data_IF_706657676126
#
_entry.id   IF_706657676126
#
_cell.length_a   1.000
_cell.length_b   1.000
_cell.length_c   1.000
_cell.angle_alpha   90.00
_cell.angle_beta   90.00
_cell.angle_gamma   90.00
#
_symmetry.space_group_name_H-M   'P 1'
#
loop_
_entity.id
_entity.type
_entity.pdbx_description
1 polymer ?
#
# COMPACT_ATOMS: atom_id res chain seq x y z
N UNK A 1 14.87 6.76 -25.65
CA UNK A 1 14.92 7.82 -24.80
C UNK A 1 16.17 7.54 -23.94
N UNK A 2 16.50 9.10 -24.31
CA UNK A 2 17.93 9.64 -22.96
C UNK A 2 17.07 8.92 -21.43
N UNK A 3 18.52 8.43 -20.88
CA UNK A 3 18.23 8.05 -19.45
C UNK A 3 18.64 9.81 -18.38
N UNK A 4 17.00 10.60 -18.32
CA UNK A 4 17.40 11.01 -17.45
C UNK A 4 16.72 11.18 -16.31
N UNK A 5 17.36 12.28 -14.63
CA UNK A 5 17.42 12.00 -14.11
C UNK A 5 15.11 12.30 -13.64
N UNK A 6 14.69 13.18 -14.53
CA UNK A 6 13.32 13.24 -15.02
C UNK A 6 12.63 11.68 -15.23
N UNK A 7 12.88 11.00 -16.45
CA UNK A 7 12.71 10.01 -16.85
C UNK A 7 12.67 8.74 -15.62
N UNK A 8 13.73 8.74 -15.23
CA UNK A 8 13.40 7.82 -13.92
C UNK A 8 13.12 7.98 -12.82
N UNK A 9 12.57 9.30 -12.44
CA UNK A 9 12.09 9.40 -11.19
C UNK A 9 10.23 9.06 -11.95
N UNK A 10 10.36 9.69 -12.91
CA UNK A 10 8.27 8.93 -13.73
C UNK A 10 8.32 7.94 -14.31
N UNK A 11 9.34 6.81 -14.04
CA UNK A 11 9.43 5.56 -14.48
C UNK A 11 9.25 4.90 -13.03
N UNK A 12 9.61 5.14 -11.60
CA UNK A 12 9.83 5.06 -10.68
C UNK A 12 8.15 5.17 -10.20
N UNK A 13 7.65 6.25 -10.11
CA UNK A 13 6.32 7.06 -9.77
C UNK A 13 5.23 5.74 -10.61
N UNK A 14 5.43 5.52 -11.99
CA UNK A 14 4.54 4.82 -12.62
C UNK A 14 4.87 3.32 -12.42
N UNK A 15 5.69 2.82 -11.59
CA UNK A 15 5.88 1.48 -11.56
C UNK A 15 5.64 1.09 -10.16
N UNK A 16 6.01 2.52 -8.88
CA UNK A 16 5.55 2.01 -7.83
C UNK A 16 4.06 1.38 -7.49
N UNK A 17 2.89 1.63 -8.18
CA UNK A 17 1.55 0.43 -7.40
C UNK A 17 1.78 -0.77 -7.79
N UNK A 18 2.18 -0.97 -8.72
CA UNK A 18 2.57 -2.47 -9.21
C UNK A 18 3.51 -2.68 -8.34
N UNK A 19 4.67 -2.38 -8.12
CA UNK A 19 5.17 -2.74 -7.08
C UNK A 19 4.96 -3.00 -5.57
N UNK A 20 4.35 -2.27 -5.30
CA UNK A 20 3.02 -2.24 -3.90
C UNK A 20 2.34 -3.55 -3.82
N UNK A 21 2.02 -3.77 -4.86
CA UNK A 21 0.57 -4.76 -5.08
C UNK A 21 1.41 -6.40 -5.33
N UNK A 22 3.02 -6.15 -6.05
CA UNK A 22 3.83 -7.12 -5.90
C UNK A 22 4.26 -7.37 -4.65
N UNK A 23 4.53 -6.72 -3.59
CA UNK A 23 4.88 -6.74 -2.31
C UNK A 23 4.12 -7.34 -1.57
N UNK A 24 2.99 -6.62 -1.65
CA UNK A 24 1.94 -7.55 -0.57
C UNK A 24 1.55 -9.02 -0.73
N UNK A 25 1.58 -9.59 -2.44
CA UNK A 25 1.63 -10.77 -2.85
C UNK A 25 2.46 -12.17 -2.55
N UNK A 26 3.64 -11.43 -3.01
CA UNK A 26 5.09 -11.71 -2.88
C UNK A 26 4.74 -12.49 -1.21
N UNK A 27 4.75 -11.29 -0.30
CA UNK A 27 4.92 -11.39 1.12
C UNK A 27 4.19 -12.24 1.94
N UNK A 28 2.58 -12.46 1.02
CA UNK A 28 1.61 -13.90 1.64
C UNK A 28 2.27 -14.90 0.92
N UNK A 29 3.02 -15.05 -0.04
CA UNK A 29 3.61 -16.30 -0.48
C UNK A 29 4.16 -17.07 0.37
N UNK A 30 5.58 -16.05 0.49
CA UNK A 30 6.79 -16.08 1.13
C UNK A 30 6.19 -16.93 2.99
N UNK A 31 5.22 -15.85 3.14
CA UNK A 31 4.94 -15.93 4.90
C UNK A 31 3.61 -17.22 4.71
N UNK A 32 3.37 -17.81 3.92
CA UNK A 32 2.35 -18.91 3.30
C UNK A 32 1.08 -18.42 4.52
N UNK A 33 0.68 -17.11 4.44
CA UNK A 33 -0.45 -16.66 4.87
C UNK A 33 -1.23 -16.10 3.34
N UNK A 34 -2.71 -15.72 3.50
CA UNK A 34 -3.93 -15.10 2.78
C UNK A 34 -4.19 -13.97 2.79
N UNK A 35 -3.31 -13.51 3.65
CA UNK A 35 -3.48 -11.73 3.73
C UNK A 35 -3.26 -10.90 2.55
N UNK A 36 -2.09 -10.87 1.53
CA UNK A 36 -1.95 -10.14 0.61
C UNK A 36 -3.20 -10.59 -0.75
N UNK A 37 -3.46 -12.22 -0.59
CA UNK A 37 -4.41 -12.36 -1.26
C UNK A 37 -5.63 -11.86 -1.33
N UNK A 38 -6.04 -11.70 -0.12
CA UNK A 38 -7.79 -11.00 0.58
C UNK A 38 -7.29 -9.53 0.44
N UNK A 39 -6.57 -8.76 0.45
CA UNK A 39 -6.19 -7.42 -0.35
C UNK A 39 -6.03 -7.22 -1.61
N UNK A 40 -5.67 -8.72 -2.22
CA UNK A 40 -5.72 -8.18 -3.79
C UNK A 40 -7.14 -8.39 -4.44
N UNK A 41 -8.18 -9.24 -3.93
CA UNK A 41 -9.37 -9.38 -4.14
C UNK A 41 -10.08 -7.66 -3.86
N UNK A 42 -9.86 -7.75 -2.99
CA UNK A 42 -10.42 -6.29 -2.57
C UNK A 42 -9.87 -4.82 -3.67
N UNK A 43 -8.61 -5.05 -4.07
CA UNK A 43 -8.08 -3.90 -5.13
C UNK A 43 -8.48 -4.29 -6.41
N UNK A 44 -8.71 -5.44 -6.59
CA UNK A 44 -9.17 -5.86 -8.23
C UNK A 44 -10.42 -5.46 -8.09
N UNK A 45 -11.31 -5.32 -7.09
CA UNK A 45 -12.89 -5.19 -7.36
C UNK A 45 -12.56 -3.76 -7.25
N UNK A 46 -12.14 -2.82 -6.49
CA UNK A 46 -11.91 -0.96 -6.71
C UNK A 46 -11.18 -0.61 -8.14
N UNK A 47 -10.37 -1.71 -9.05
CA UNK A 47 -10.13 -1.15 -9.83
C UNK A 47 -11.41 -1.58 -10.99
N UNK A 48 -12.09 -2.50 -10.86
CA UNK A 48 -13.23 -2.56 -11.39
C UNK A 48 -14.08 -1.47 -11.60
N UNK A 49 -14.30 -1.33 -10.45
CA UNK A 49 -15.24 -0.07 -9.65
C UNK A 49 -14.87 1.02 -10.43
N UNK A 50 -13.17 1.77 -10.24
CA UNK A 50 -12.91 2.76 -10.91
C UNK A 50 -12.62 2.56 -12.51
N UNK A 51 -12.98 1.26 -13.45
CA UNK A 51 -13.06 1.26 -14.73
C UNK A 51 -14.49 1.84 -15.14
N UNK A 52 -15.02 1.50 -14.01
CA UNK A 52 -16.43 1.46 -14.59
C UNK A 52 -17.58 2.57 -14.44
N UNK A 53 -16.77 3.41 -13.24
CA UNK A 53 -17.19 4.44 -12.84
C UNK A 53 -16.66 5.39 -13.31
N UNK A 54 -15.44 5.44 -13.38
CA UNK A 54 -14.50 6.67 -14.01
C UNK A 54 -14.86 7.35 -15.51
N UNK A 55 -15.44 7.03 -16.13
CA UNK A 55 -15.77 7.51 -17.79
C UNK A 55 -17.14 8.47 -17.17
N UNK A 56 -17.75 7.51 -16.64
CA UNK A 56 -19.25 8.61 -16.46
C UNK A 56 -19.34 9.88 -15.68
N UNK A 57 -18.32 9.47 -14.26
CA UNK A 57 -18.02 10.69 -14.05
C UNK A 57 -17.00 12.11 -14.23
N UNK A 58 -16.02 11.41 -15.03
CA UNK A 58 -15.11 11.97 -15.54
C UNK A 58 -16.19 13.22 -16.93
N UNK A 59 -16.99 12.52 -17.04
CA UNK A 59 -17.87 13.57 -18.22
C UNK A 59 -19.07 14.19 -17.39
N UNK A 60 -18.79 14.60 -15.89
CA UNK A 60 -19.97 15.75 -15.22
C UNK A 60 -19.20 16.80 -14.64
N UNK A 61 -17.59 16.19 -15.34
CA UNK A 61 -16.95 17.89 -14.82
C UNK A 61 -16.65 18.31 -16.05
N UNK A 62 -16.28 19.71 -15.94
CA UNK A 62 -15.90 20.73 -16.38
C UNK A 62 -14.39 20.52 -17.34
N UNK A 63 -14.43 19.83 -18.64
CA UNK A 63 -13.42 19.41 -19.88
C UNK A 63 -12.45 20.40 -19.25
N UNK A 64 -11.07 20.39 -18.90
CA UNK A 64 -10.36 21.32 -18.80
C UNK A 64 -9.53 21.65 -20.87
N UNK A 65 -9.42 23.05 -20.97
CA UNK A 65 -8.70 23.25 -22.44
C UNK A 65 -7.52 22.25 -22.35
N UNK A 66 -7.96 21.98 -23.37
CA UNK A 66 -6.74 21.29 -24.23
C UNK A 66 -5.22 21.75 -24.62
N UNK A 67 -4.64 21.33 -22.98
CA UNK A 67 -3.04 21.20 -23.20
C UNK A 67 -2.29 19.94 -23.96
N UNK A 68 -1.59 20.85 -24.82
CA UNK A 68 -0.57 19.68 -25.24
C UNK A 68 -0.16 18.62 -24.48
N UNK A 69 -0.53 17.44 -25.15
CA UNK A 69 -0.05 16.24 -24.15
C UNK A 69 1.63 15.72 -24.16
N UNK A 70 2.02 16.14 -23.11
CA UNK A 70 3.82 16.08 -22.99
C UNK A 70 4.38 14.88 -23.53
N UNK A 71 4.92 14.50 -23.87
CA UNK A 71 5.59 12.93 -24.37
C UNK A 71 6.37 12.48 -23.35
N UNK A 72 6.29 13.22 -22.07
CA UNK A 72 7.19 12.33 -20.59
C UNK A 72 5.36 11.69 -19.86
N UNK A 73 4.40 12.37 -20.41
CA UNK A 73 3.14 11.77 -19.35
C UNK A 73 2.61 10.56 -20.37
N UNK A 74 3.42 10.29 -21.35
CA UNK A 74 3.00 8.74 -22.73
C UNK A 74 2.68 7.57 -21.54
N UNK A 75 1.36 7.12 -21.85
CA UNK A 75 0.64 5.82 -20.69
C UNK A 75 1.64 4.75 -21.07
N UNK A 76 2.59 4.19 -20.03
CA UNK A 76 3.36 3.14 -20.25
C UNK A 76 2.16 1.71 -20.44
N UNK A 77 1.13 1.96 -19.80
CA UNK A 77 0.23 1.05 -20.18
C UNK A 77 -1.25 1.36 -21.09
N UNK A 78 -0.98 1.09 -21.95
CA UNK A 78 -2.20 1.11 -22.97
C UNK A 78 -2.41 -0.26 -23.40
N UNK A 79 -3.43 -0.89 -22.77
CA UNK A 79 -4.07 -2.41 -23.47
C UNK A 79 -4.90 -2.11 -24.93
N UNK A 80 -4.41 -1.94 -25.85
CA UNK A 80 -5.03 -2.04 -27.39
C UNK A 80 -5.26 -0.65 -27.69
N UNK A 81 -4.47 0.11 -27.47
CA UNK A 81 -4.81 1.70 -28.22
C UNK A 81 -5.70 2.54 -27.68
N UNK A 82 -6.16 1.97 -26.51
CA UNK A 82 -7.37 2.73 -25.81
C UNK A 82 -6.90 2.63 -24.31
N UNK A 83 -7.52 3.80 -23.30
CA UNK A 83 -7.21 4.34 -22.10
C UNK A 83 -7.88 3.64 -21.63
N UNK A 84 -8.17 2.42 -20.30
CA UNK A 84 -8.73 1.83 -19.66
C UNK A 84 -9.89 2.50 -18.58
N UNK A 85 -9.44 3.39 -18.26
CA UNK A 85 -10.09 4.70 -17.58
C UNK A 85 -9.71 5.90 -17.81
N UNK A 86 -10.37 6.85 -18.08
CA UNK A 86 -9.74 8.53 -17.24
C UNK A 86 -9.23 9.22 -16.40
N UNK A 87 -9.92 7.92 -15.32
CA UNK A 87 -9.38 8.13 -14.03
C UNK A 87 -7.78 7.65 -13.87
N UNK A 88 -6.70 8.08 -12.98
CA UNK A 88 -5.48 7.69 -12.87
C UNK A 88 -5.48 6.68 -11.84
N UNK A 89 -5.05 5.10 -12.50
CA UNK A 89 -5.38 4.03 -11.17
C UNK A 89 -4.14 4.29 -10.40
N UNK A 90 -2.86 4.57 -10.71
CA UNK A 90 -2.00 4.45 -9.87
C UNK A 90 -2.33 5.08 -8.58
N UNK A 91 -2.90 6.45 -9.02
CA UNK A 91 -3.38 7.13 -7.24
C UNK A 91 -4.58 6.66 -6.81
N UNK A 92 -5.67 5.45 -7.44
CA UNK A 92 -6.38 4.92 -6.87
C UNK A 92 -5.89 3.95 -5.92
N UNK A 93 -4.69 3.05 -6.38
CA UNK A 93 -3.90 1.64 -5.77
C UNK A 93 -3.17 2.47 -3.96
N UNK A 94 -2.53 3.94 -4.70
CA UNK A 94 -2.19 4.76 -3.20
C UNK A 94 -3.51 4.59 -2.11
N UNK A 95 -4.15 5.15 -2.77
CA UNK A 95 -5.74 5.66 -1.66
C UNK A 95 -6.04 4.50 -1.47
N UNK A 96 -6.10 3.57 -2.27
CA UNK A 96 -6.82 1.94 -1.47
C UNK A 96 -5.91 1.17 -0.52
N UNK A 97 -4.64 1.41 -1.05
CA UNK A 97 -3.38 0.53 -0.04
C UNK A 97 -3.27 1.54 1.31
N UNK A 98 -3.53 2.60 0.93
CA UNK A 98 -3.27 3.43 2.56
C UNK A 98 -4.54 3.85 3.45
N UNK A 99 -5.22 3.70 2.93
CA UNK A 99 -6.78 3.88 3.56
C UNK A 99 -7.20 2.05 3.99
N UNK A 100 -6.84 1.06 3.55
CA UNK A 100 -7.44 -0.39 3.48
C UNK A 100 -6.47 -0.46 4.96
N UNK A 101 -4.93 -0.12 5.17
CA UNK A 101 -4.03 -0.03 6.09
C UNK A 101 -4.25 0.77 7.04
N UNK A 102 -4.56 1.79 6.69
CA UNK A 102 -5.06 3.03 8.01
C UNK A 102 -6.16 2.55 9.06
N UNK A 103 -7.59 2.21 8.23
CA UNK A 103 -8.15 1.42 8.93
C UNK A 103 -7.45 0.67 9.74
N UNK A 104 -7.39 -0.24 9.75
CA UNK A 104 -6.52 -1.66 10.26
C UNK A 104 -5.81 -0.85 11.70
N UNK A 105 -5.12 0.06 11.30
CA UNK A 105 -3.99 0.50 12.43
C UNK A 105 -5.04 1.53 13.18
N UNK A 106 -5.35 2.40 12.84
CA UNK A 106 -6.33 3.09 13.92
C UNK A 106 -7.53 2.24 14.43
N UNK A 107 -7.99 1.49 14.02
CA UNK A 107 -9.07 0.26 14.57
C UNK A 107 -8.23 -0.71 15.76
N UNK A 108 -7.09 -1.15 15.95
CA UNK A 108 -6.07 -1.78 16.33
C UNK A 108 -5.02 -0.98 17.43
N UNK A 109 -5.10 0.47 17.03
CA UNK A 109 -3.73 1.20 18.10
C UNK A 109 -2.52 1.02 17.81
N UNK A 110 -2.43 0.23 16.69
CA UNK A 110 -1.32 0.18 15.82
C UNK A 110 -0.19 1.03 15.54
N UNK A 111 -0.43 2.57 15.81
CA UNK A 111 -0.37 3.74 15.34
C UNK A 111 1.59 3.48 15.52
N UNK A 112 2.25 3.29 16.73
CA UNK A 112 3.07 3.00 17.30
C UNK A 112 4.36 2.42 15.92
N UNK A 113 3.59 0.75 15.82
CA UNK A 113 4.60 0.11 15.25
C UNK A 113 4.46 0.63 13.58
N UNK A 114 3.70 1.34 13.01
CA UNK A 114 3.56 1.54 11.70
C UNK A 114 3.60 2.76 11.08
N UNK A 115 4.49 3.99 11.86
CA UNK A 115 4.97 4.84 11.84
C UNK A 115 5.46 5.12 10.28
N UNK A 116 6.26 4.10 9.54
CA UNK A 116 6.82 3.99 8.30
C UNK A 116 5.60 4.57 7.29
N UNK A 117 4.35 3.43 7.26
CA UNK A 117 3.42 3.41 6.60
C UNK A 117 2.32 4.65 6.76
N UNK A 118 2.28 5.26 7.84
CA UNK A 118 1.93 6.45 7.94
C UNK A 118 2.99 7.88 7.56
N UNK A 119 3.83 7.49 7.26
CA UNK A 119 4.61 9.15 6.88
C UNK A 119 4.77 8.68 4.88
N UNK A 120 5.19 7.23 4.88
CA UNK A 120 5.46 6.95 3.36
C UNK A 120 4.37 6.90 2.13
N UNK A 121 3.23 7.17 2.65
CA UNK A 121 1.63 6.73 2.02
C UNK A 121 1.26 7.93 1.68
N UNK A 122 1.52 8.71 2.68
CA UNK A 122 1.53 10.66 2.16
C UNK A 122 2.45 10.97 1.51
N UNK A 123 3.35 10.70 1.90
CA UNK A 123 4.55 11.08 1.08
C UNK A 123 4.51 10.70 -0.51
N UNK A 124 3.97 9.30 -0.72
CA UNK A 124 4.44 9.45 -2.38
C UNK A 124 3.01 9.67 -3.04
N UNK A 125 1.70 9.69 -2.65
CA UNK A 125 0.76 10.63 -2.84
C UNK A 125 0.58 11.89 -2.99
N UNK A 126 0.97 12.66 -2.34
CA UNK A 126 1.50 13.83 -2.66
C UNK A 126 2.04 14.51 -3.29
N UNK A 127 3.33 13.26 -3.63
CA UNK A 127 4.74 13.69 -4.56
C UNK A 127 4.02 13.01 -6.09
N UNK A 128 3.02 11.94 -5.97
CA UNK A 128 2.28 11.95 -7.27
C UNK A 128 1.75 12.74 -7.72
N UNK A 129 0.53 13.16 -6.98
CA UNK A 129 -0.14 14.37 -7.68
C UNK A 129 0.59 15.68 -7.87
N UNK A 130 1.62 16.14 -6.95
CA UNK A 130 2.68 16.99 -7.56
C UNK A 130 3.16 17.09 -8.80
N UNK A 131 4.13 15.69 -9.10
CA UNK A 131 4.33 15.21 -9.90
C UNK A 131 3.39 15.39 -11.57
N UNK A 132 2.51 14.83 -10.97
CA UNK A 132 1.28 14.74 -12.36
C UNK A 132 0.68 16.07 -13.03
N UNK A 133 0.97 17.46 -12.07
CA UNK A 133 0.33 18.68 -11.89
C UNK A 133 1.34 19.43 -12.47
N UNK A 134 2.71 18.77 -12.23
CA UNK A 134 3.66 20.22 -12.53
C UNK A 134 4.25 19.86 -14.45
N UNK A 135 4.09 18.12 -14.46
CA UNK A 135 4.50 17.95 -15.95
C UNK A 135 2.92 17.95 -16.34
N UNK A 136 2.25 18.60 -16.47
CA UNK A 136 0.81 18.62 -17.16
C UNK A 136 0.66 17.69 -17.76
N UNK A 137 0.50 16.12 -16.86
CA UNK A 137 -0.04 15.25 -16.98
C UNK A 137 -1.72 14.69 -16.75
N UNK A 138 -1.77 14.77 -15.56
CA UNK A 138 -3.23 15.03 -15.47
C UNK A 138 -3.56 15.95 -14.64
N UNK A 139 -4.97 16.67 -14.23
CA UNK A 139 -5.49 17.68 -13.73
C UNK A 139 -5.33 17.41 -12.15
N UNK A 140 -5.48 18.05 -11.36
CA UNK A 140 -6.28 18.15 -9.81
C UNK A 140 -7.43 17.29 -9.42
N UNK A 141 -8.69 17.53 -10.02
CA UNK A 141 -9.53 16.67 -10.31
C UNK A 141 -9.64 15.37 -10.61
N UNK A 142 -8.99 14.73 -11.40
CA UNK A 142 -9.15 13.09 -11.80
C UNK A 142 -7.99 12.50 -10.50
N UNK A 143 -7.40 13.43 -10.35
CA UNK A 143 -5.92 12.70 -9.42
C UNK A 143 -6.68 12.79 -8.02
N UNK A 144 -7.61 13.89 -7.40
CA UNK A 144 -8.32 13.69 -6.46
C UNK A 144 -9.13 12.67 -6.09
N UNK A 145 -10.63 12.55 -7.04
CA UNK A 145 -11.79 12.20 -7.40
C UNK A 145 -10.97 9.72 -7.27
N UNK A 146 -9.93 9.63 -8.25
CA UNK A 146 -9.17 8.70 -7.58
C UNK A 146 -8.68 8.69 -6.54
N UNK A 147 -7.89 9.55 -5.73
CA UNK A 147 -7.55 8.67 -4.32
C UNK A 147 -8.97 9.09 -3.69
N UNK A 148 -10.26 9.64 -3.73
CA UNK A 148 -11.43 9.58 -2.75
C UNK A 148 -12.05 8.03 -3.22
N UNK A 149 -12.35 7.76 -4.25
CA UNK A 149 -12.68 6.35 -4.96
C UNK A 149 -12.17 5.58 -4.15
N UNK A 150 -10.52 5.26 -4.84
CA UNK A 150 -9.48 4.31 -4.08
C UNK A 150 -9.61 4.06 -2.33
N UNK A 151 -9.23 5.41 -1.81
CA UNK A 151 -9.27 5.00 -0.41
C UNK A 151 -10.34 4.58 0.44
N UNK A 152 -11.37 5.16 -0.25
CA UNK A 152 -12.74 5.16 0.42
C UNK A 152 -13.21 3.19 -0.09
N UNK A 153 -13.05 3.08 -1.25
CA UNK A 153 -12.89 1.30 -1.29
C UNK A 153 -12.14 0.45 -0.41
N UNK A 154 -10.89 0.95 -0.15
CA UNK A 154 -9.78 0.61 0.96
C UNK A 154 -10.07 0.82 2.52
N UNK A 155 -10.86 1.63 2.68
CA UNK A 155 -11.42 1.68 3.90
C UNK A 155 -12.40 0.96 4.11
N UNK A 156 -13.57 0.53 2.98
CA UNK A 156 -14.68 -0.02 3.12
C UNK A 156 -14.34 -1.60 3.26
N UNK A 157 -13.59 -2.15 2.10
CA UNK A 157 -12.70 -2.97 2.33
C UNK A 157 -12.56 -3.77 3.72
N UNK A 158 -11.68 -2.87 4.32
CA UNK A 158 -10.85 -3.60 5.35
C UNK A 158 -12.30 -3.24 6.39
N UNK A 159 -13.04 -2.31 6.44
CA UNK A 159 -14.01 -2.31 7.33
C UNK A 159 -15.46 -3.93 7.13
N UNK A 160 -15.66 -4.00 5.89
CA UNK A 160 -16.03 -5.45 5.71
C UNK A 160 -15.68 -6.70 6.55
N UNK A 161 -14.24 -6.63 5.66
CA UNK A 161 -13.25 -7.96 6.86
C UNK A 161 -13.39 -7.87 8.15
N UNK A 162 -13.71 -6.66 8.90
CA UNK A 162 -13.98 -6.40 10.49
C UNK A 162 -15.38 -6.79 11.24
N UNK A 163 -15.97 -6.68 10.23
CA UNK A 163 -17.62 -6.86 10.56
C UNK A 163 -17.88 -8.56 10.02
N UNK A 164 -17.04 -8.99 9.10
CA UNK A 164 -17.31 -10.47 9.09
C UNK A 164 -16.75 -11.05 10.12
N UNK A 165 -16.01 -10.66 10.60
CA UNK A 165 -14.81 -11.62 12.11
C UNK A 165 -13.77 -12.25 11.37
N UNK A 166 -13.47 -12.46 10.51
CA UNK A 166 -12.18 -12.90 9.09
C UNK A 166 -10.83 -12.09 9.48
N UNK A 167 -11.03 -11.33 10.68
CA UNK A 167 -9.82 -10.94 11.13
C UNK A 167 -8.27 -11.41 11.02
N UNK A 168 -8.11 -12.66 11.07
CA UNK A 168 -7.27 -13.44 10.64
C UNK A 168 -7.22 -13.36 9.33
N UNK A 169 -7.82 -12.90 8.32
CA UNK A 169 -7.47 -12.24 6.58
C UNK A 169 -6.84 -11.07 6.43
N UNK A 170 -7.23 -10.34 7.36
CA UNK A 170 -6.37 -8.35 7.57
C UNK A 170 -4.90 -8.73 7.57
N UNK A 171 -4.46 -7.77 7.15
CA UNK A 171 -2.95 -7.96 6.62
C UNK A 171 -2.22 -7.67 8.01
N UNK A 172 -2.79 -6.73 8.81
CA UNK A 172 -2.40 -6.56 10.51
C UNK A 172 -3.66 -7.43 11.48
N UNK A 173 -3.33 -8.68 11.70
CA UNK A 173 -3.45 -9.52 12.78
C UNK A 173 -2.80 -9.63 13.71
N UNK A 174 -3.40 -9.59 15.15
CA UNK A 174 -2.74 -10.17 16.04
C UNK A 174 -4.29 -10.48 17.29
N UNK A 175 -4.54 -11.12 16.75
CA UNK A 175 -5.84 -11.49 17.63
C UNK A 175 -5.21 -13.03 17.60
N UNK A 176 -5.10 -13.21 19.46
CA UNK A 176 -4.76 -13.81 20.62
C UNK A 176 -2.93 -14.56 20.40
N UNK A 177 -2.16 -13.74 21.15
CA UNK A 177 -1.46 -14.59 21.75
C UNK A 177 -0.68 -15.61 20.77
N UNK A 178 0.79 -14.91 19.96
CA UNK A 178 1.65 -15.20 20.49
C UNK A 178 3.15 -14.57 19.88
N UNK A 179 4.14 -14.86 20.95
CA UNK A 179 5.48 -13.80 21.11
C UNK A 179 5.66 -12.36 19.66
N UNK A 180 5.69 -11.59 20.18
CA UNK A 180 6.64 -10.91 19.22
C UNK A 180 8.21 -11.74 19.40
N UNK A 181 8.78 -12.12 18.70
CA UNK A 181 10.18 -12.64 18.99
C UNK A 181 11.11 -11.09 19.09
N UNK A 182 10.90 -10.70 20.07
CA UNK A 182 11.65 -9.24 20.95
C UNK A 182 13.11 -10.24 20.59
N UNK A 183 14.04 -9.38 20.40
CA UNK A 183 15.43 -9.58 20.43
C UNK A 183 15.60 -9.63 21.54
N UNK A 184 16.03 -10.78 22.61
CA UNK A 184 16.42 -10.58 24.08
C UNK A 184 17.20 -9.35 24.14
N UNK A 185 16.95 -8.62 25.42
CA UNK A 185 17.38 -8.06 25.63
C UNK A 185 18.99 -8.15 25.92
N UNK A 186 20.01 -7.84 26.27
CA UNK A 186 21.30 -8.42 26.33
C UNK A 186 21.00 -8.73 28.15
N UNK A 187 20.18 -10.18 28.05
CA UNK A 187 20.60 -10.53 29.39
C UNK A 187 21.49 -11.65 29.84
N UNK A 188 22.59 -11.95 30.42
CA UNK A 188 23.46 -12.73 31.07
C UNK A 188 22.33 -13.74 31.42
N UNK A 189 22.68 -14.79 31.01
CA UNK A 189 22.01 -16.09 31.39
C UNK A 189 22.76 -17.16 32.41
N UNK A 190 22.29 -17.06 33.90
CA UNK A 190 23.01 -17.55 34.82
C UNK A 190 23.38 -19.26 34.52
N UNK A 191 24.39 -19.32 34.29
CA UNK A 191 25.02 -20.98 33.97
C UNK A 191 25.34 -21.45 35.57
N UNK A 192 24.14 -22.61 35.87
CA UNK A 192 24.87 -23.33 36.76
C UNK A 192 25.05 -24.55 36.30
N UNK A 193 26.76 -25.26 37.02
CA UNK A 193 26.95 -26.73 36.30
C UNK A 193 27.44 -27.30 37.30
N UNK A 194 26.73 -28.36 37.24
CA UNK A 194 26.65 -29.66 38.27
C UNK A 194 27.54 -31.07 37.88
N UNK A 195 28.14 -31.56 38.98
CA UNK A 195 28.79 -32.89 38.57
C UNK A 195 28.24 -33.43 39.75
N UNK A 196 27.81 -34.91 39.65
CA UNK A 196 27.27 -35.99 40.38
C UNK A 196 26.40 -35.07 41.62
N UNK A 197 25.70 -34.17 40.75
CA UNK A 197 24.36 -33.59 42.15
C UNK A 197 25.50 -31.97 42.53
N UNK A 198 26.55 -32.29 43.27
CA UNK A 198 27.24 -31.05 43.51
C UNK A 198 27.07 -30.12 42.08
N UNK A 199 27.20 -28.90 42.79
CA UNK A 199 27.25 -27.00 41.97
C UNK A 199 28.92 -27.54 41.89
N UNK A 200 29.92 -27.20 40.37
CA UNK A 200 30.83 -27.17 40.08
C UNK A 200 31.60 -25.96 39.94
N UNK A 201 30.53 -25.22 39.06
CA UNK A 201 30.59 -23.85 38.70
C UNK A 201 29.33 -22.75 38.30
N UNK A 202 29.58 -21.72 38.92
CA UNK A 202 28.47 -20.80 38.67
C UNK A 202 28.83 -19.44 37.64
N UNK A 203 28.70 -19.11 36.80
CA UNK A 203 28.56 -17.70 36.09
C UNK A 203 27.83 -16.65 37.22
N UNK A 204 28.36 -16.18 37.84
CA UNK A 204 27.96 -15.18 38.88
C UNK A 204 28.56 -13.74 37.64
N UNK A 205 27.58 -13.34 37.52
CA UNK A 205 27.61 -11.47 36.75
C UNK A 205 28.24 -10.70 37.90
#
# INVERSE_FOLDING_TARGET
MELNIFTITYLFLRLAPFILVCFFSLSSIFNQDFKGLVYLIGLLITIFILITVGNPVMNLLPKPSVDVEQPICSNLITLGHTSLTSLPLGQAIFGYTFFYLLYLILKYQYVKSNIPTLVFFPFIIVFDIIWNITNNCVSIAPLLISLIIGGGMGALWAFIIDKTKMTNLQYFNKVSGNAECSRPAKNTFKCNVYKNGKLVSSNLG
#
